data_IF_010549910579
#
_entry.id   IF_010549910579
#
_cell.length_a   1.000
_cell.length_b   1.000
_cell.length_c   1.000
_cell.angle_alpha   90.00
_cell.angle_beta   90.00
_cell.angle_gamma   90.00
#
_symmetry.space_group_name_H-M   'P 1'
#
loop_
_entity.id
_entity.type
_entity.pdbx_description
1 polymer ?
#
# COMPACT_ATOMS: atom_id res chain seq x y z
N UNK A 1 -23.98 10.35 -15.65
CA UNK A 1 -24.46 11.58 -15.10
C UNK A 1 -23.88 12.97 -14.52
N UNK A 2 -22.57 13.29 -13.97
CA UNK A 2 -22.96 14.15 -13.65
C UNK A 2 -22.91 15.37 -14.68
N UNK A 3 -22.00 15.13 -15.49
CA UNK A 3 -21.44 16.27 -16.73
C UNK A 3 -22.99 17.38 -17.16
N UNK A 4 -24.02 15.35 -17.52
CA UNK A 4 -25.33 15.85 -17.85
C UNK A 4 -26.31 17.13 -17.03
N UNK A 5 -26.28 15.94 -15.61
CA UNK A 5 -26.75 17.01 -14.84
C UNK A 5 -26.34 18.87 -14.88
N UNK A 6 -24.78 18.90 -14.98
CA UNK A 6 -24.13 20.35 -14.81
C UNK A 6 -24.61 20.64 -16.00
N UNK A 7 -24.59 20.53 -17.21
CA UNK A 7 -24.98 20.88 -18.57
C UNK A 7 -26.89 21.51 -18.49
N UNK A 8 -27.69 20.74 -17.84
CA UNK A 8 -29.00 20.80 -17.39
C UNK A 8 -29.24 22.04 -16.61
N UNK A 9 -28.28 21.69 -15.60
CA UNK A 9 -28.72 23.08 -14.51
C UNK A 9 -27.81 24.27 -14.91
N UNK A 10 -26.83 24.40 -15.86
CA UNK A 10 -26.27 25.94 -16.37
C UNK A 10 -26.96 26.14 -17.67
N UNK A 11 -28.56 25.25 -18.24
CA UNK A 11 -28.59 25.92 -19.53
C UNK A 11 -29.59 27.32 -19.46
N UNK A 12 -29.14 28.13 -20.16
CA UNK A 12 -30.20 29.02 -20.39
C UNK A 12 -31.61 29.63 -20.35
N UNK A 13 -32.08 28.45 -20.29
CA UNK A 13 -33.78 28.30 -19.93
C UNK A 13 -34.17 29.26 -18.67
N UNK A 14 -35.35 29.92 -19.17
CA UNK A 14 -35.93 30.59 -18.89
C UNK A 14 -36.14 30.34 -16.83
N UNK A 15 -35.54 31.06 -16.29
CA UNK A 15 -35.35 30.94 -14.48
C UNK A 15 -36.04 30.91 -13.88
N UNK A 16 -37.48 31.03 -14.62
CA UNK A 16 -39.16 30.81 -14.29
C UNK A 16 -39.61 29.77 -14.28
N UNK A 17 -39.01 28.54 -15.24
CA UNK A 17 -39.24 27.35 -15.58
C UNK A 17 -38.36 26.34 -14.95
N UNK A 18 -39.21 25.17 -13.66
CA UNK A 18 -38.33 24.49 -12.85
C UNK A 18 -38.43 23.38 -13.85
N UNK A 19 -36.99 22.87 -14.30
CA UNK A 19 -37.53 21.57 -15.40
C UNK A 19 -37.53 20.56 -14.33
N UNK A 20 -38.03 19.47 -14.92
CA UNK A 20 -38.20 18.24 -14.31
C UNK A 20 -36.88 17.31 -15.28
N UNK A 21 -36.27 16.63 -14.21
CA UNK A 21 -35.44 15.46 -14.61
C UNK A 21 -35.43 14.09 -14.68
N UNK A 22 -36.18 13.36 -15.14
CA UNK A 22 -35.64 12.07 -14.97
C UNK A 22 -34.53 11.10 -14.78
N UNK A 23 -34.20 10.23 -13.79
CA UNK A 23 -33.39 9.85 -13.61
C UNK A 23 -33.68 8.29 -13.02
N UNK A 24 -33.27 7.44 -13.23
CA UNK A 24 -33.12 5.63 -12.87
C UNK A 24 -31.58 5.37 -11.51
N UNK A 25 -31.26 6.54 -11.41
CA UNK A 25 -30.37 6.15 -10.07
C UNK A 25 -30.83 6.94 -9.37
N UNK A 26 -31.22 6.28 -8.49
CA UNK A 26 -32.00 7.01 -7.06
C UNK A 26 -30.47 7.23 -6.39
N UNK A 27 -29.77 7.34 -6.06
CA UNK A 27 -28.79 8.35 -4.76
C UNK A 27 -28.43 9.43 -5.77
N UNK A 28 -28.51 9.87 -6.79
CA UNK A 28 -28.57 10.86 -7.34
C UNK A 28 -29.74 11.51 -7.57
N UNK A 29 -30.44 11.33 -7.50
CA UNK A 29 -32.47 11.70 -7.34
C UNK A 29 -31.92 11.76 -5.32
N UNK A 30 -31.84 11.14 -4.50
CA UNK A 30 -31.79 11.52 -2.84
C UNK A 30 -30.53 12.47 -2.86
N UNK A 31 -29.68 12.01 -3.77
CA UNK A 31 -28.37 13.57 -3.39
C UNK A 31 -29.34 14.91 -3.39
N UNK A 32 -29.61 15.21 -4.53
CA UNK A 32 -30.53 16.74 -5.08
C UNK A 32 -31.54 16.76 -4.35
N UNK A 33 -32.26 16.10 -4.02
CA UNK A 33 -33.71 16.35 -2.96
C UNK A 33 -33.10 16.69 -1.53
N UNK A 34 -31.98 15.77 -1.08
CA UNK A 34 -31.15 16.42 0.06
C UNK A 34 -30.47 17.98 0.43
N UNK A 35 -30.58 18.72 -0.75
CA UNK A 35 -29.81 19.23 -0.88
C UNK A 35 -30.91 20.83 -0.74
N UNK A 36 -32.05 19.94 -1.63
CA UNK A 36 -33.34 21.18 -1.75
C UNK A 36 -33.52 21.81 -0.06
N UNK A 37 -33.57 20.56 0.84
CA UNK A 37 -33.94 20.56 1.98
C UNK A 37 -32.72 21.24 3.24
N UNK A 38 -31.89 21.12 2.00
CA UNK A 38 -30.02 21.83 3.40
C UNK A 38 -30.01 20.92 4.03
N UNK A 39 -29.78 19.61 3.91
CA UNK A 39 -28.74 18.83 4.45
C UNK A 39 -27.90 19.17 4.29
N UNK A 40 -26.67 18.50 5.10
CA UNK A 40 -25.11 18.96 4.61
C UNK A 40 -25.02 17.64 3.91
N UNK A 41 -24.26 17.73 2.87
CA UNK A 41 -23.70 16.33 2.09
C UNK A 41 -22.52 16.03 2.50
N UNK A 42 -21.84 16.52 2.97
CA UNK A 42 -19.83 16.50 3.10
C UNK A 42 -19.56 15.37 3.31
N UNK A 43 -20.07 14.56 4.95
CA UNK A 43 -19.84 13.33 5.19
C UNK A 43 -20.03 12.14 4.31
N UNK A 44 -21.28 12.26 3.64
CA UNK A 44 -21.37 11.50 2.03
C UNK A 44 -20.09 11.69 0.79
N UNK A 45 -20.05 12.67 1.17
CA UNK A 45 -19.31 12.82 -0.34
C UNK A 45 -17.51 12.56 -0.18
N UNK A 46 -17.26 12.79 1.05
CA UNK A 46 -15.75 12.37 1.76
C UNK A 46 -15.12 10.93 1.33
N UNK A 47 -16.24 10.35 0.98
CA UNK A 47 -15.95 8.64 0.52
C UNK A 47 -16.16 8.37 -0.68
N UNK A 48 -16.71 9.41 -1.67
CA UNK A 48 -17.29 8.74 -2.96
C UNK A 48 -16.43 9.53 -3.91
N UNK A 49 -16.26 8.03 -4.74
CA UNK A 49 -15.34 8.79 -6.75
C UNK A 49 -15.96 9.99 -7.15
N UNK A 50 -15.37 10.82 -7.56
CA UNK A 50 -16.20 11.78 -8.42
C UNK A 50 -16.36 12.60 -7.52
N UNK A 51 -16.04 12.83 -6.68
CA UNK A 51 -16.41 14.08 -5.36
C UNK A 51 -16.79 15.69 -5.98
N UNK A 52 -15.61 15.62 -6.68
CA UNK A 52 -15.60 16.86 -7.53
C UNK A 52 -16.84 16.85 -8.55
N UNK A 53 -16.89 16.66 -8.82
CA UNK A 53 -18.22 16.27 -9.85
C UNK A 53 -19.45 16.69 -9.21
N UNK A 54 -20.03 15.68 -8.34
CA UNK A 54 -20.81 15.65 -7.36
C UNK A 54 -21.14 16.98 -6.44
N UNK A 55 -19.95 17.61 -5.52
CA UNK A 55 -19.75 18.87 -5.21
C UNK A 55 -20.16 20.08 -6.25
N UNK A 56 -19.80 20.42 -7.88
CA UNK A 56 -19.77 20.88 -8.59
C UNK A 56 -21.60 21.14 -8.89
N UNK A 57 -21.96 19.41 -9.11
CA UNK A 57 -23.73 19.18 -8.92
C UNK A 57 -24.53 20.08 -8.00
N UNK A 58 -23.79 20.16 -6.70
CA UNK A 58 -24.91 20.61 -5.54
C UNK A 58 -24.45 22.03 -5.63
N UNK A 59 -23.34 22.60 -6.21
CA UNK A 59 -23.19 24.09 -6.62
C UNK A 59 -24.38 24.81 -7.21
N UNK A 60 -24.23 24.27 -8.73
CA UNK A 60 -25.25 24.23 -9.45
C UNK A 60 -26.82 23.91 -8.82
N UNK A 61 -27.32 22.94 -8.53
CA UNK A 61 -28.33 22.86 -7.81
C UNK A 61 -29.20 23.71 -6.48
N UNK A 62 -27.81 24.79 -6.31
CA UNK A 62 -28.33 25.44 -4.90
C UNK A 62 -28.44 27.03 -6.31
N UNK A 63 -28.16 27.18 -6.74
CA UNK A 63 -28.11 28.27 -7.99
C UNK A 63 -29.69 28.22 -8.34
N UNK A 64 -30.12 26.84 -9.06
CA UNK A 64 -31.26 26.66 -9.85
C UNK A 64 -31.93 25.78 -9.40
N UNK A 65 -33.07 25.71 -8.91
CA UNK A 65 -34.16 24.44 -8.53
C UNK A 65 -34.18 23.64 -9.82
N UNK A 66 -34.62 22.38 -9.56
CA UNK A 66 -35.01 21.26 -10.27
C UNK A 66 -35.50 20.50 -9.60
N UNK A 67 -36.80 19.73 -10.24
CA UNK A 67 -37.37 18.65 -10.02
C UNK A 67 -37.05 17.34 -10.48
N UNK A 68 -36.36 16.63 -9.35
CA UNK A 68 -35.54 15.54 -9.96
C UNK A 68 -36.71 13.91 -9.68
N UNK A 69 -36.94 13.91 -10.76
CA UNK A 69 -38.19 12.51 -10.83
C UNK A 69 -37.05 11.15 -10.56
N UNK A 70 -37.48 10.25 -9.78
CA UNK A 70 -37.15 8.97 -9.77
C UNK A 70 -37.89 8.15 -10.79
N UNK A 71 -37.46 7.51 -12.28
CA UNK A 71 -37.87 6.18 -12.68
C UNK A 71 -37.38 5.61 -12.52
N UNK A 72 -37.95 4.20 -12.72
CA UNK A 72 -37.46 2.60 -12.19
C UNK A 72 -36.98 2.11 -13.68
N UNK A 73 -35.53 2.14 -13.96
CA UNK A 73 -35.03 1.50 -15.13
C UNK A 73 -35.65 0.10 -15.44
N UNK A 74 -35.32 0.03 -16.93
CA UNK A 74 -35.29 -1.15 -17.31
C UNK A 74 -37.44 -1.43 -17.65
N UNK A 75 -37.83 -0.46 -16.62
CA UNK A 75 -39.70 -0.93 -17.18
C UNK A 75 -39.98 -1.10 -18.17
N UNK A 76 -40.59 -2.28 -18.60
CA UNK A 76 -41.77 -2.15 -19.49
C UNK A 76 -42.79 -1.14 -19.70
N UNK A 77 -43.20 -0.18 -19.05
CA UNK A 77 -43.85 0.84 -19.05
C UNK A 77 -43.88 1.81 -20.24
N UNK A 78 -45.51 1.79 -20.92
CA UNK A 78 -45.21 2.86 -22.19
C UNK A 78 -45.07 4.61 -21.27
N UNK A 79 -44.77 4.72 -20.15
CA UNK A 79 -44.95 5.95 -19.33
C UNK A 79 -43.99 7.17 -20.05
N UNK A 80 -44.44 8.46 -20.70
CA UNK A 80 -43.51 8.89 -21.04
C UNK A 80 -41.69 9.47 -19.96
N UNK A 81 -41.75 9.12 -18.72
CA UNK A 81 -40.45 9.11 -17.70
C UNK A 81 -39.91 8.02 -18.51
N UNK A 82 -40.70 6.96 -18.67
CA UNK A 82 -40.00 5.51 -19.12
C UNK A 82 -39.18 5.45 -20.13
N UNK A 83 -40.11 6.27 -21.10
CA UNK A 83 -39.76 5.86 -22.31
C UNK A 83 -38.73 7.00 -22.75
N UNK A 84 -38.27 8.67 -22.02
CA UNK A 84 -37.60 9.32 -22.15
C UNK A 84 -35.82 8.60 -21.12
N UNK A 85 -36.51 7.32 -20.06
CA UNK A 85 -35.33 6.96 -19.64
C UNK A 85 -34.40 5.88 -20.41
N UNK A 86 -35.68 4.95 -21.24
CA UNK A 86 -34.97 4.18 -22.29
C UNK A 86 -34.07 4.61 -23.54
N UNK A 87 -34.75 5.72 -23.39
CA UNK A 87 -33.39 6.19 -24.92
C UNK A 87 -32.35 6.77 -24.14
N UNK A 88 -32.67 7.57 -23.14
CA UNK A 88 -31.56 8.00 -22.20
C UNK A 88 -30.17 6.44 -22.02
N UNK A 89 -30.77 5.75 -21.87
CA UNK A 89 -29.91 4.23 -21.53
C UNK A 89 -29.51 3.91 -22.62
N UNK A 90 -29.87 3.96 -23.39
CA UNK A 90 -29.66 3.27 -25.45
C UNK A 90 -28.61 4.12 -25.72
N UNK A 91 -28.47 5.90 -25.30
CA UNK A 91 -27.81 6.29 -26.05
C UNK A 91 -26.22 6.44 -24.86
N UNK A 92 -26.28 6.16 -23.38
CA UNK A 92 -25.10 5.64 -22.63
C UNK A 92 -24.84 4.36 -23.08
N UNK A 93 -25.46 3.64 -22.79
CA UNK A 93 -24.74 2.04 -23.26
C UNK A 93 -24.40 2.61 -25.18
N UNK A 94 -25.41 2.54 -25.76
CA UNK A 94 -24.47 2.66 -27.21
C UNK A 94 -22.78 3.59 -27.03
N UNK A 95 -22.57 4.95 -26.34
CA UNK A 95 -21.54 5.45 -26.16
C UNK A 95 -20.43 4.75 -25.92
N UNK A 96 -21.00 3.82 -24.78
CA UNK A 96 -19.60 3.11 -24.69
C UNK A 96 -18.72 2.13 -25.74
N UNK A 97 -19.34 1.83 -26.53
CA UNK A 97 -19.01 0.75 -28.11
C UNK A 97 -17.73 1.93 -28.61
N UNK A 98 -18.35 3.14 -28.58
CA UNK A 98 -17.26 4.24 -28.99
C UNK A 98 -16.56 5.14 -28.80
N UNK A 99 -15.39 4.67 -27.16
CA UNK A 99 -14.72 5.58 -26.69
C UNK A 99 -14.19 6.73 -26.84
N UNK A 100 -13.86 6.53 -28.24
CA UNK A 100 -12.90 7.46 -28.87
C UNK A 100 -13.61 8.56 -29.30
N UNK A 101 -14.75 8.19 -29.50
CA UNK A 101 -15.67 9.52 -30.26
C UNK A 101 -16.34 10.31 -28.57
N UNK A 102 -16.32 9.40 -27.45
CA UNK A 102 -16.93 10.58 -26.22
C UNK A 102 -15.66 11.97 -25.94
N UNK A 103 -16.13 12.25 -26.19
CA UNK A 103 -15.41 13.54 -25.88
C UNK A 103 -14.70 13.76 -24.25
N UNK A 104 -13.75 13.87 -23.66
CA UNK A 104 -13.00 14.09 -22.39
C UNK A 104 -14.30 15.46 -21.73
N UNK A 105 -14.87 14.81 -20.80
CA UNK A 105 -15.31 15.44 -19.57
C UNK A 105 -13.87 16.40 -18.94
N UNK A 106 -13.88 17.45 -18.80
CA UNK A 106 -12.83 18.02 -17.95
C UNK A 106 -13.28 17.80 -16.66
N UNK A 107 -12.21 17.08 -15.76
CA UNK A 107 -12.46 16.92 -14.15
C UNK A 107 -12.92 18.29 -13.09
N UNK A 108 -13.61 18.97 -12.52
CA UNK A 108 -13.70 19.73 -12.16
C UNK A 108 -12.77 20.31 -11.27
N UNK A 109 -11.84 20.64 -11.30
CA UNK A 109 -10.65 20.99 -10.72
C UNK A 109 -10.72 22.32 -9.29
N UNK A 110 -11.87 23.20 -9.86
CA UNK A 110 -12.19 23.98 -8.76
C UNK A 110 -13.46 23.71 -7.50
N UNK A 111 -13.49 22.42 -7.47
CA UNK A 111 -14.26 21.60 -6.20
C UNK A 111 -13.66 20.87 -5.96
N UNK A 112 -12.26 20.82 -6.10
CA UNK A 112 -11.42 19.70 -5.24
C UNK A 112 -10.79 20.08 -4.10
N UNK A 113 -10.35 19.12 -3.14
CA UNK A 113 -9.65 19.69 -2.06
C UNK A 113 -8.69 20.06 -2.22
N UNK A 114 -8.20 21.11 -1.63
CA UNK A 114 -7.00 22.07 -1.82
C UNK A 114 -5.49 21.39 -2.08
N UNK A 115 -5.14 20.57 -1.28
CA UNK A 115 -4.38 19.20 -1.42
C UNK A 115 -4.83 17.96 -2.18
N UNK A 116 -5.50 17.90 -3.00
CA UNK A 116 -5.85 16.52 -3.79
C UNK A 116 -4.69 15.93 -4.87
N UNK A 117 -4.56 14.95 -4.30
CA UNK A 117 -3.24 14.07 -5.03
C UNK A 117 -3.35 13.61 -6.66
N UNK A 118 -2.13 13.41 -6.94
CA UNK A 118 -2.30 13.81 -8.92
C UNK A 118 -0.97 12.79 -9.04
N UNK A 119 -0.83 11.98 -10.24
CA UNK A 119 0.03 11.43 -11.07
C UNK A 119 -0.69 11.57 -12.21
N UNK A 120 0.74 11.28 -13.10
CA UNK A 120 1.10 11.07 -14.55
C UNK A 120 0.28 9.91 -14.95
N UNK A 121 -0.06 9.16 -14.14
CA UNK A 121 -0.75 7.63 -14.62
C UNK A 121 -1.71 7.51 -14.88
N UNK A 122 -2.31 8.11 -12.90
CA UNK A 122 -3.80 8.25 -12.45
C UNK A 122 -4.67 8.91 -12.48
N UNK A 123 -4.14 10.12 -13.08
CA UNK A 123 -4.75 11.50 -13.13
C UNK A 123 -4.82 11.99 -11.75
N UNK A 124 -6.06 12.60 -11.29
CA UNK A 124 -6.54 13.05 -9.85
C UNK A 124 -6.86 12.26 -9.08
N UNK A 125 -6.27 11.81 -8.05
CA UNK A 125 -6.97 11.09 -6.53
C UNK A 125 -7.65 11.75 -5.55
N UNK A 126 -8.96 11.45 -6.16
CA UNK A 126 -9.98 12.52 -4.93
C UNK A 126 -10.40 11.29 -3.86
N UNK A 127 -10.20 9.90 -3.90
CA UNK A 127 -10.68 8.86 -2.30
C UNK A 127 -9.50 8.23 -2.18
N UNK A 128 -9.75 7.69 -0.85
CA UNK A 128 -8.82 7.02 -0.32
C UNK A 128 -7.42 7.12 -1.10
N UNK A 129 -6.88 8.57 -0.22
CA UNK A 129 -5.55 8.41 -0.37
C UNK A 129 -4.93 7.76 0.42
N UNK A 130 -5.08 7.02 1.88
CA UNK A 130 -4.26 6.47 2.55
C UNK A 130 -4.09 5.42 2.08
N UNK A 131 -4.78 4.76 1.22
CA UNK A 131 -4.60 3.29 0.58
C UNK A 131 -3.43 3.21 -0.76
N UNK A 132 -4.29 4.23 -1.42
CA UNK A 132 -3.34 4.75 -2.77
C UNK A 132 -1.85 5.40 -2.10
N UNK A 133 -1.35 6.03 -0.97
CA UNK A 133 0.01 6.32 0.09
C UNK A 133 0.63 5.08 -0.05
N UNK A 134 -0.16 4.31 0.81
CA UNK A 134 0.00 3.12 1.57
C UNK A 134 0.77 1.86 0.38
N UNK A 135 -0.13 1.76 -0.61
CA UNK A 135 0.41 0.80 -1.85
C UNK A 135 1.64 1.79 -2.48
N UNK A 136 2.05 2.85 -2.86
CA UNK A 136 3.38 3.53 -3.09
C UNK A 136 4.59 2.71 -2.33
N UNK A 137 4.31 3.29 -0.84
CA UNK A 137 4.80 2.96 -0.07
C UNK A 137 5.55 1.54 -0.04
N UNK A 138 4.06 0.64 0.09
CA UNK A 138 4.73 -0.52 0.09
C UNK A 138 5.28 -1.32 -1.18
N UNK A 139 5.21 -0.76 -2.52
CA UNK A 139 5.86 -0.91 -3.40
C UNK A 139 7.06 -0.29 -3.54
N UNK A 140 7.45 0.79 -3.18
CA UNK A 140 8.91 1.53 -3.07
C UNK A 140 9.58 0.37 -1.90
N UNK A 141 8.95 -0.04 -0.63
CA UNK A 141 9.68 -1.13 -0.44
C UNK A 141 10.28 -2.19 -0.25
N UNK A 142 9.14 -3.12 -1.26
CA UNK A 142 8.99 -4.04 -1.96
C UNK A 142 10.31 -3.94 -3.31
N UNK A 143 10.45 -2.74 -3.91
CA UNK A 143 11.62 -2.70 -5.00
C UNK A 143 13.32 -2.31 -4.04
N UNK A 144 12.71 -1.80 -2.92
CA UNK A 144 14.20 -1.82 -1.96
C UNK A 144 14.62 -3.24 -1.27
N UNK A 145 13.58 -3.83 -1.13
CA UNK A 145 13.83 -5.17 -0.55
C UNK A 145 14.24 -6.45 -1.71
N UNK A 146 13.81 -5.92 -2.92
CA UNK A 146 14.14 -6.76 -4.22
C UNK A 146 15.79 -6.65 -5.01
N UNK A 147 16.20 -5.07 -4.60
CA UNK A 147 17.36 -4.57 -5.03
C UNK A 147 18.43 -4.72 -3.70
N UNK A 148 17.98 -4.82 -2.47
CA UNK A 148 19.12 -5.30 -1.48
C UNK A 148 18.53 -5.90 -0.24
N UNK A 149 19.14 -6.23 0.43
CA UNK A 149 18.98 -6.98 1.66
C UNK A 149 18.97 -6.08 2.90
N UNK A 150 19.08 -5.16 2.91
CA UNK A 150 19.19 -4.06 3.83
C UNK A 150 18.31 -4.46 4.62
N UNK A 151 16.71 -4.61 4.66
CA UNK A 151 15.55 -4.27 4.87
C UNK A 151 15.29 -5.94 5.21
N UNK A 152 14.93 -6.23 6.37
CA UNK A 152 14.59 -7.44 6.78
C UNK A 152 12.80 -7.56 7.13
N UNK A 153 12.11 -8.39 6.88
CA UNK A 153 10.78 -8.34 6.22
C UNK A 153 10.28 -8.79 7.99
N UNK A 154 8.93 -8.23 8.54
CA UNK A 154 8.93 -8.04 9.51
C UNK A 154 8.44 -9.88 9.79
N UNK A 155 9.22 -10.09 11.44
CA UNK A 155 9.62 -11.37 11.73
C UNK A 155 7.83 -11.87 11.77
N UNK A 156 7.06 -11.20 12.68
CA UNK A 156 5.43 -11.71 12.92
C UNK A 156 4.77 -11.87 11.53
N UNK A 157 5.53 -11.60 10.21
CA UNK A 157 4.44 -11.96 9.34
C UNK A 157 4.77 -13.84 8.80
N UNK A 158 6.21 -14.30 9.15
CA UNK A 158 6.70 -15.45 8.93
C UNK A 158 7.01 -16.41 10.28
N UNK A 159 7.03 -16.13 11.72
CA UNK A 159 7.15 -16.15 12.78
C UNK A 159 5.68 -15.81 13.20
N UNK A 160 5.07 -17.03 14.00
CA UNK A 160 3.85 -16.93 14.50
C UNK A 160 4.25 -17.14 16.17
N UNK A 161 5.22 -17.29 16.50
CA UNK A 161 5.71 -17.29 17.70
C UNK A 161 5.59 -16.07 18.56
N UNK A 162 5.22 -15.99 19.37
CA UNK A 162 5.53 -14.62 20.57
C UNK A 162 6.92 -14.35 20.52
N UNK A 163 7.55 -12.70 20.09
CA UNK A 163 8.60 -12.79 20.07
C UNK A 163 9.05 -12.61 22.01
N UNK A 164 10.74 -13.17 22.02
CA UNK A 164 11.37 -13.87 23.47
C UNK A 164 10.68 -12.67 24.37
N UNK A 165 10.09 -12.65 25.73
CA UNK A 165 10.01 -11.87 26.50
C UNK A 165 11.49 -10.86 27.03
N UNK A 166 12.50 -11.45 26.57
CA UNK A 166 13.64 -10.65 26.85
C UNK A 166 14.52 -11.15 25.89
N UNK A 167 14.51 -10.49 24.42
CA UNK A 167 15.31 -11.22 23.25
C UNK A 167 16.83 -10.77 23.61
N UNK A 168 16.95 -9.62 24.91
CA UNK A 168 18.56 -9.22 25.31
C UNK A 168 19.23 -9.07 26.66
N UNK A 169 17.72 -9.77 27.27
CA UNK A 169 18.55 -9.92 29.10
C UNK A 169 19.55 -11.00 28.87
N UNK A 170 19.65 -11.82 28.09
CA UNK A 170 20.78 -12.79 27.81
C UNK A 170 21.80 -12.26 27.05
N UNK A 171 21.93 -11.18 26.70
CA UNK A 171 23.46 -10.83 26.22
C UNK A 171 24.24 -10.71 27.52
N UNK A 172 25.40 -11.05 27.01
CA UNK A 172 26.78 -11.20 28.05
C UNK A 172 27.31 -9.52 28.74
N UNK A 173 26.82 -8.53 28.02
CA UNK A 173 26.96 -7.22 27.90
C UNK A 173 25.95 -6.62 27.14
N UNK A 174 25.97 -5.06 28.01
CA UNK A 174 25.30 -3.90 27.07
C UNK A 174 25.52 -4.08 25.29
N UNK A 175 27.27 -4.02 25.54
CA UNK A 175 27.20 -4.23 23.69
C UNK A 175 27.41 -5.15 23.03
N UNK A 176 27.08 -6.45 23.47
CA UNK A 176 26.13 -7.54 22.63
C UNK A 176 24.95 -7.50 22.42
N UNK A 177 23.98 -6.37 23.33
CA UNK A 177 22.80 -6.75 23.13
C UNK A 177 22.54 -5.55 21.83
N UNK A 178 23.43 -4.44 22.06
CA UNK A 178 23.60 -3.45 21.11
C UNK A 178 23.68 -3.70 19.63
N UNK A 179 24.90 -4.96 19.36
CA UNK A 179 25.16 -5.65 18.69
C UNK A 179 24.27 -6.50 17.96
N UNK A 180 23.37 -7.11 18.47
CA UNK A 180 22.37 -7.97 18.35
C UNK A 180 21.23 -6.96 17.54
N UNK A 181 20.59 -5.79 18.52
CA UNK A 181 19.99 -5.21 17.88
C UNK A 181 20.11 -4.71 16.19
N UNK A 182 21.12 -4.21 16.16
CA UNK A 182 21.89 -3.22 14.46
C UNK A 182 21.76 -4.76 13.62
N UNK A 183 21.91 -5.75 13.95
CA UNK A 183 21.93 -6.88 13.41
C UNK A 183 20.81 -7.68 12.78
N UNK A 184 19.78 -7.35 13.91
CA UNK A 184 18.12 -7.93 13.88
C UNK A 184 17.58 -6.90 12.88
N UNK A 185 17.59 -5.37 12.92
CA UNK A 185 17.29 -4.52 12.20
C UNK A 185 18.04 -4.31 10.98
N UNK A 186 19.33 -4.90 10.45
CA UNK A 186 20.16 -4.36 9.21
C UNK A 186 20.95 -3.11 9.14
N UNK A 187 20.85 -2.86 10.57
CA UNK A 187 21.41 -1.55 10.45
C UNK A 187 22.69 -1.56 11.56
N UNK A 188 23.67 -2.63 11.45
CA UNK A 188 24.72 -3.26 11.58
C UNK A 188 25.84 -1.91 11.00
N UNK A 189 26.41 -0.93 11.56
CA UNK A 189 27.73 -0.17 10.74
C UNK A 189 28.57 -0.51 10.07
N UNK A 190 28.17 -1.77 9.03
CA UNK A 190 29.31 -2.60 8.11
C UNK A 190 29.74 -1.15 6.97
N UNK A 191 30.81 -1.02 6.20
CA UNK A 191 31.50 -0.06 5.58
C UNK A 191 30.41 -0.10 4.43
N UNK A 192 30.12 -1.11 3.90
CA UNK A 192 28.35 -0.94 2.77
C UNK A 192 27.56 -0.12 3.28
N UNK A 193 27.15 -0.54 4.58
CA UNK A 193 25.80 0.24 5.18
C UNK A 193 26.49 1.72 5.37
N UNK A 194 27.59 2.55 5.55
CA UNK A 194 28.39 3.27 6.53
C UNK A 194 28.67 4.31 4.94
N UNK A 195 28.85 3.70 4.06
CA UNK A 195 29.04 4.51 2.44
C UNK A 195 27.78 4.64 1.53
N UNK A 196 26.54 4.32 1.76
CA UNK A 196 25.22 3.77 1.63
C UNK A 196 24.43 5.40 2.43
N UNK A 197 25.25 5.88 3.67
CA UNK A 197 24.78 6.97 4.15
C UNK A 197 25.88 7.99 4.13
N UNK A 198 26.72 8.04 3.11
CA UNK A 198 27.64 8.83 2.27
C UNK A 198 28.33 9.26 4.16
N UNK A 199 28.55 8.52 4.59
CA UNK A 199 29.90 8.39 5.79
C UNK A 199 31.09 7.86 5.58
N UNK A 200 31.15 7.06 4.70
CA UNK A 200 32.31 6.42 4.33
C UNK A 200 32.49 6.68 2.60
N UNK A 201 33.88 7.07 2.03
CA UNK A 201 33.87 7.15 0.75
C UNK A 201 34.19 5.47 -0.02
N UNK A 202 34.31 4.48 1.06
CA UNK A 202 34.22 3.03 -0.05
C UNK A 202 33.70 2.30 1.18
N UNK A 203 32.89 0.91 0.33
CA UNK A 203 32.39 -0.01 1.22
C UNK A 203 33.47 -1.11 1.21
N UNK A 204 34.32 -1.06 0.95
CA UNK A 204 35.53 -2.31 1.23
C UNK A 204 35.94 -2.64 2.77
N UNK A 205 36.38 -3.87 3.27
CA UNK A 205 36.40 -4.27 4.50
C UNK A 205 37.77 -2.92 4.93
N UNK A 206 37.19 -2.69 6.53
CA UNK A 206 38.16 -1.66 6.77
C UNK A 206 39.25 -2.74 7.88
N UNK A 207 39.02 -3.54 7.47
CA UNK A 207 40.16 -4.67 8.39
C UNK A 207 41.21 -5.10 7.50
N UNK A 208 41.40 -4.82 6.43
CA UNK A 208 42.11 -4.62 5.06
C UNK A 208 41.74 -5.88 4.27
N UNK A 209 40.42 -6.98 4.10
CA UNK A 209 40.12 -7.82 3.03
C UNK A 209 39.29 -7.02 1.68
N UNK A 210 40.11 -7.94 0.67
CA UNK A 210 39.87 -7.78 -0.77
C UNK A 210 38.30 -7.91 -0.95
N UNK A 211 37.34 -7.29 -0.40
CA UNK A 211 36.10 -7.62 0.22
C UNK A 211 35.10 -6.43 0.28
N UNK A 212 33.85 -6.73 -0.11
CA UNK A 212 32.95 -5.49 0.91
C UNK A 212 32.77 -5.90 2.09
N UNK A 213 32.48 -4.74 3.09
CA UNK A 213 32.48 -4.76 4.27
C UNK A 213 30.61 -5.44 4.27
N UNK A 214 30.09 -6.45 3.97
CA UNK A 214 28.99 -6.62 4.30
C UNK A 214 28.63 -7.23 5.77
N UNK A 215 27.69 -7.68 6.16
CA UNK A 215 27.14 -8.60 7.78
C UNK A 215 27.54 -9.93 7.19
N UNK A 216 27.57 -10.13 6.48
CA UNK A 216 28.28 -11.76 6.07
C UNK A 216 29.38 -11.94 5.74
N UNK A 217 30.23 -11.07 4.92
CA UNK A 217 31.30 -11.06 4.86
C UNK A 217 32.05 -10.82 6.28
N UNK A 218 31.38 -10.36 7.65
CA UNK A 218 32.31 -10.12 8.45
C UNK A 218 31.54 -11.25 9.58
N UNK A 219 30.67 -11.90 9.63
CA UNK A 219 30.51 -12.88 10.05
C UNK A 219 30.75 -14.17 9.81
N UNK A 220 31.05 -14.65 8.19
CA UNK A 220 31.27 -15.68 7.67
C UNK A 220 32.69 -16.11 6.99
N UNK A 221 32.97 -14.58 6.04
CA UNK A 221 34.26 -14.71 5.18
C UNK A 221 35.55 -13.94 5.63
N UNK A 222 35.22 -13.25 6.31
CA UNK A 222 36.26 -12.19 6.63
C UNK A 222 37.56 -12.90 7.67
N UNK A 223 39.03 -13.12 7.16
CA UNK A 223 39.91 -13.94 7.68
C UNK A 223 40.04 -13.46 9.55
N UNK A 224 40.02 -12.20 9.67
CA UNK A 224 40.58 -11.66 11.32
C UNK A 224 38.92 -12.18 12.22
N UNK A 225 38.48 -12.39 11.11
CA UNK A 225 37.28 -13.47 12.56
C UNK A 225 37.52 -15.12 12.66
N UNK A 226 38.31 -15.30 11.75
CA UNK A 226 38.17 -16.71 11.57
C UNK A 226 38.35 -17.85 12.69
N UNK A 227 39.18 -16.94 13.81
CA UNK A 227 39.53 -17.88 14.85
C UNK A 227 38.27 -17.31 15.71
N UNK A 228 37.56 -16.90 15.95
CA UNK A 228 36.23 -16.75 16.74
C UNK A 228 35.30 -17.73 16.15
N UNK A 229 35.12 -17.74 14.51
CA UNK A 229 34.25 -18.00 13.99
C UNK A 229 33.83 -19.68 14.04
N UNK A 230 35.09 -20.34 14.14
CA UNK A 230 35.60 -21.89 14.27
C UNK A 230 35.15 -22.04 16.18
N UNK A 231 35.94 -21.44 17.19
CA UNK A 231 35.56 -21.20 18.49
C UNK A 231 34.10 -21.52 18.71
N UNK A 232 33.22 -20.44 18.14
CA UNK A 232 31.99 -20.15 18.24
C UNK A 232 30.83 -20.98 17.40
N UNK A 233 31.17 -21.64 16.35
CA UNK A 233 30.86 -22.90 15.96
C UNK A 233 30.76 -23.97 16.51
N UNK A 234 31.88 -24.63 17.41
CA UNK A 234 32.35 -25.61 18.04
C UNK A 234 31.18 -25.18 19.72
N UNK A 235 31.14 -24.01 19.78
CA UNK A 235 31.04 -23.95 21.11
C UNK A 235 28.93 -24.14 20.77
N UNK A 236 28.71 -23.65 19.80
CA UNK A 236 27.11 -23.84 19.21
C UNK A 236 26.74 -24.99 18.87
N UNK A 237 27.65 -25.92 18.33
CA UNK A 237 27.32 -27.42 18.04
C UNK A 237 26.95 -28.07 19.59
N UNK A 238 28.51 -28.19 20.13
CA UNK A 238 28.37 -28.83 21.48
C UNK A 238 27.03 -28.59 22.65
N UNK A 239 26.80 -27.35 22.62
CA UNK A 239 25.54 -27.15 23.30
C UNK A 239 24.29 -27.43 22.44
N UNK A 240 23.99 -27.56 21.07
CA UNK A 240 23.16 -28.27 20.27
C UNK A 240 22.50 -29.10 20.93
N UNK A 241 24.20 -30.22 20.96
CA UNK A 241 24.20 -31.87 20.96
C UNK A 241 23.36 -31.60 22.57
N UNK A 242 23.97 -31.55 23.52
CA UNK A 242 23.72 -31.47 24.30
C UNK A 242 22.18 -31.42 25.04
N UNK A 243 21.84 -30.27 24.26
CA UNK A 243 20.41 -29.87 24.09
C UNK A 243 19.43 -30.42 23.66
N UNK A 244 19.44 -31.52 22.43
CA UNK A 244 19.28 -32.49 21.71
C UNK A 244 18.81 -32.95 22.38
N UNK A 245 19.73 -33.85 23.34
CA UNK A 245 19.73 -35.28 24.33
C UNK A 245 18.80 -34.78 25.89
N UNK A 246 19.11 -33.63 25.48
CA UNK A 246 17.85 -33.01 26.86
C UNK A 246 16.55 -32.89 26.45
N UNK A 247 16.06 -32.08 25.41
CA UNK A 247 14.98 -32.18 25.01
C UNK A 247 14.21 -33.62 24.36
N UNK A 248 15.15 -34.88 24.52
CA UNK A 248 14.36 -36.14 23.85
C UNK A 248 14.24 -36.51 22.38
N UNK A 249 14.41 -35.42 21.12
CA UNK A 249 13.84 -35.46 20.26
C UNK A 249 14.59 -37.45 19.88
N UNK A 250 13.11 -38.02 19.07
CA UNK A 250 13.84 -39.46 19.17
C UNK A 250 14.13 -39.88 17.76
N UNK A 251 14.01 -38.65 16.55
CA UNK A 251 13.97 -38.90 15.21
C UNK A 251 15.66 -38.66 15.10
N UNK A 252 16.71 -39.69 15.05
CA UNK A 252 17.98 -39.21 14.38
C UNK A 252 17.57 -38.41 12.94
N UNK A 253 17.35 -38.30 12.34
CA UNK A 253 16.74 -37.30 11.18
C UNK A 253 16.77 -35.76 11.40
N UNK A 254 15.88 -35.34 12.28
CA UNK A 254 15.52 -34.14 12.92
C UNK A 254 17.25 -33.76 13.68
N UNK A 255 17.70 -34.24 14.58
CA UNK A 255 18.62 -34.17 15.40
C UNK A 255 19.99 -33.99 14.24
N UNK A 256 19.99 -34.85 13.38
CA UNK A 256 21.13 -34.32 12.38
C UNK A 256 20.94 -33.12 11.71
N UNK A 257 19.18 -33.04 10.92
CA UNK A 257 19.56 -31.58 10.14
C UNK A 257 19.18 -30.57 11.28
N UNK A 258 18.82 -30.40 12.22
CA UNK A 258 19.80 -29.56 13.73
C UNK A 258 20.82 -28.99 13.91
N UNK A 259 21.59 -30.30 13.74
CA UNK A 259 22.95 -30.20 13.84
C UNK A 259 23.57 -29.67 12.75
N UNK A 260 23.76 -29.96 11.43
CA UNK A 260 23.92 -29.74 10.22
C UNK A 260 23.74 -28.06 9.94
N UNK A 261 22.54 -27.73 10.51
CA UNK A 261 22.13 -26.10 10.53
C UNK A 261 22.80 -25.11 11.61
N UNK A 262 23.13 -25.86 12.36
CA UNK A 262 24.20 -25.17 13.65
C UNK A 262 25.21 -25.20 13.49
N UNK A 263 26.26 -26.21 12.28
CA UNK A 263 27.63 -26.42 11.58
C UNK A 263 27.53 -24.96 10.48
N UNK A 264 26.52 -24.89 9.93
CA UNK A 264 26.33 -24.07 9.08
C UNK A 264 26.19 -22.69 9.30
N UNK A 265 25.89 -22.23 10.51
CA UNK A 265 25.89 -20.67 11.17
C UNK A 265 26.68 -19.93 10.36
N UNK A 266 28.20 -20.50 10.32
CA UNK A 266 29.18 -19.35 10.35
C UNK A 266 30.06 -19.45 8.95
N UNK A 267 29.59 -20.59 7.85
CA UNK A 267 30.69 -21.18 6.79
C UNK A 267 29.09 -21.22 6.03
N UNK A 268 29.71 -20.75 4.41
CA UNK A 268 28.61 -21.41 3.19
C UNK A 268 29.32 -22.66 2.25
N UNK A 269 28.92 -23.89 3.02
CA UNK A 269 29.28 -25.13 2.86
C UNK A 269 28.33 -25.57 2.59
N UNK A 270 27.46 -25.78 1.05
CA UNK A 270 26.38 -26.95 1.00
C UNK A 270 26.53 -28.34 1.20
N UNK A 271 27.79 -28.94 1.86
CA UNK A 271 27.83 -30.24 2.47
C UNK A 271 27.73 -29.84 3.73
N UNK A 272 27.92 -29.04 4.53
CA UNK A 272 27.77 -29.17 6.26
C UNK A 272 25.85 -28.58 6.31
#
# INVERSE_FOLDING_TARGET
MGHILALVLRSNADPTVIPILYSDHQNSVDLIEDIQIRVSQDSRLRGMNGRSYYRWILALARERRVNMLYTRGHSAELSLPSQLNREADHYASGSQRFPELVPFAPTPTFTMDAYTLYTKADGWVESNARNFINFFLAKEAAERLARGNKLRMLTYIHDNMPPPDYPYTRALSTQSAVIQLYVRSGQLPTAEVLESRSKLPSCMCRLGCDAVESVHHTFVDCPEFEDWRLAAGEEISLRTERKLVEAGILREEDQRAILNTAKSLFVDDAAV
#
